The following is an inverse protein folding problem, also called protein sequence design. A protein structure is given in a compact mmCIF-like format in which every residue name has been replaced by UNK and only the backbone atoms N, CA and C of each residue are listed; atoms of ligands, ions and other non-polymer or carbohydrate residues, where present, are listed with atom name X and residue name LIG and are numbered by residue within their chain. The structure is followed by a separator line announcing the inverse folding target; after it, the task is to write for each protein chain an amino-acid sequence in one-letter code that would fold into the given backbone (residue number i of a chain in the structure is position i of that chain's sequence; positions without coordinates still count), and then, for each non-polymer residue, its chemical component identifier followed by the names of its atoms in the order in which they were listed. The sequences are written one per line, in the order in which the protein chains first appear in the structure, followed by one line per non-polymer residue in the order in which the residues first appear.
data_IF_860388234398
#
_entry.id   IF_860388234398
#
_cell.length_a   1.000
_cell.length_b   1.000
_cell.length_c   1.000
_cell.angle_alpha   90.00
_cell.angle_beta   90.00
_cell.angle_gamma   90.00
#
_symmetry.space_group_name_H-M   'P 1'
#
loop_
_entity.id
_entity.type
_entity.pdbx_description
1 polymer ?
#
# COMPACT_ATOMS: atom_id res chain seq x y z
N UNK A 1 -24.49 -0.65 6.04
CA UNK A 1 -24.07 0.90 5.96
C UNK A 1 -23.44 0.81 7.76
N UNK A 2 -22.77 1.00 7.94
CA UNK A 2 -22.19 1.46 9.44
C UNK A 2 -21.96 3.05 9.32
N UNK A 3 -23.24 3.87 10.05
CA UNK A 3 -22.33 5.16 11.06
C UNK A 3 -21.59 5.30 12.16
N UNK A 4 -20.53 5.71 11.77
CA UNK A 4 -19.76 5.27 13.56
C UNK A 4 -19.90 6.63 13.64
N UNK A 5 -20.62 6.68 15.18
CA UNK A 5 -20.80 7.19 16.03
C UNK A 5 -19.93 8.02 17.12
N UNK A 6 -18.52 7.87 17.26
CA UNK A 6 -17.31 8.24 17.20
C UNK A 6 -16.56 8.13 16.69
N UNK A 7 -15.23 9.09 16.36
CA UNK A 7 -14.11 9.79 15.91
C UNK A 7 -13.26 8.55 16.20
N UNK A 8 -12.18 8.14 15.31
CA UNK A 8 -11.14 7.20 15.32
C UNK A 8 -11.69 5.94 14.87
N UNK A 9 -10.83 5.82 13.82
CA UNK A 9 -10.82 4.32 13.05
C UNK A 9 -9.72 4.03 12.17
N UNK A 10 -9.50 2.61 11.32
CA UNK A 10 -8.36 2.32 10.66
C UNK A 10 -9.37 1.26 9.54
N UNK A 11 -8.97 2.23 7.98
CA UNK A 11 -9.07 1.86 7.28
C UNK A 11 -7.72 1.60 5.95
N UNK A 12 -8.17 -0.31 6.03
CA UNK A 12 -7.21 -0.64 5.13
C UNK A 12 -7.40 -1.42 3.68
N UNK A 13 -6.66 -0.45 2.55
CA UNK A 13 -6.94 -0.51 0.98
C UNK A 13 -5.71 -1.59 0.67
N UNK A 14 -5.99 -2.85 0.29
CA UNK A 14 -4.81 -3.47 -0.01
C UNK A 14 -5.21 -4.42 -1.45
N UNK A 15 -4.19 -5.12 -2.06
CA UNK A 15 -4.35 -5.91 -3.35
C UNK A 15 -2.85 -5.84 -3.97
N UNK A 16 -2.56 -6.56 -5.06
CA UNK A 16 -1.83 -6.76 -5.93
C UNK A 16 -1.33 -5.43 -6.39
N UNK A 17 -0.17 -5.53 -7.12
CA UNK A 17 0.39 -4.20 -7.88
C UNK A 17 -0.72 -3.78 -9.23
N UNK A 18 -1.09 -2.76 -9.56
CA UNK A 18 -1.98 -2.74 -10.88
C UNK A 18 -3.69 -2.22 -10.05
N UNK A 19 -4.22 -2.80 -9.05
CA UNK A 19 -5.34 -2.90 -8.45
C UNK A 19 -6.27 -1.85 -8.19
N UNK A 20 -5.18 -0.58 -8.09
CA UNK A 20 -6.23 0.66 -7.76
C UNK A 20 -5.65 1.31 -6.53
N UNK A 21 -4.85 0.54 -5.59
CA UNK A 21 -4.78 1.45 -4.61
C UNK A 21 -4.63 2.38 -4.58
N UNK A 22 -3.78 3.05 -4.50
CA UNK A 22 -3.40 4.70 -4.56
C UNK A 22 -4.68 5.71 -5.13
N UNK A 23 -4.85 4.81 -6.54
CA UNK A 23 -6.08 5.54 -6.78
C UNK A 23 -7.67 5.55 -5.72
N UNK A 24 -8.08 4.84 -5.35
CA UNK A 24 -8.97 4.73 -3.98
C UNK A 24 -8.61 5.48 -3.03
N UNK A 25 -7.07 5.36 -2.26
CA UNK A 25 -6.62 6.15 -1.17
C UNK A 25 -6.81 7.54 -1.34
N UNK A 26 -6.29 8.35 -3.10
CA UNK A 26 -6.78 9.67 -3.13
C UNK A 26 -8.20 9.55 -3.36
N UNK A 27 -9.05 9.00 -3.81
CA UNK A 27 -9.96 9.53 -3.90
C UNK A 27 -10.98 9.25 -2.55
N UNK A 28 -10.80 8.80 -1.81
CA UNK A 28 -10.98 8.78 -0.07
C UNK A 28 -10.27 10.19 0.35
N UNK A 29 -9.09 10.58 0.08
CA UNK A 29 -8.70 12.05 0.71
C UNK A 29 -9.29 12.88 0.00
N UNK A 30 -9.90 12.87 -1.42
CA UNK A 30 -9.97 13.94 -2.01
C UNK A 30 -11.61 14.18 -1.42
N UNK A 31 -12.71 13.06 -0.85
CA UNK A 31 -13.66 12.91 0.21
C UNK A 31 -13.68 13.58 1.08
N UNK A 32 -12.44 13.55 2.27
CA UNK A 32 -12.38 14.78 3.01
C UNK A 32 -12.06 16.03 3.15
N UNK A 33 -11.28 16.53 2.08
CA UNK A 33 -11.24 17.55 1.00
C UNK A 33 -12.32 18.51 1.09
N UNK A 34 -13.43 17.99 -0.06
CA UNK A 34 -14.71 18.18 0.10
C UNK A 34 -15.27 18.39 1.14
N UNK A 35 -15.39 18.01 2.20
CA UNK A 35 -15.79 18.10 3.87
C UNK A 35 -15.06 18.82 4.42
N UNK A 36 -14.10 19.65 4.17
CA UNK A 36 -12.83 20.89 4.59
C UNK A 36 -11.95 20.47 5.64
N UNK A 37 -12.23 18.85 5.83
CA UNK A 37 -11.81 17.93 6.61
C UNK A 37 -9.90 18.63 6.53
N UNK A 38 -9.02 17.87 7.68
CA UNK A 38 -7.52 18.49 7.27
C UNK A 38 -7.16 17.10 7.34
N UNK A 39 -5.78 17.19 6.35
CA UNK A 39 -5.41 16.14 6.58
C UNK A 39 -4.00 15.79 6.21
N UNK A 40 -3.31 14.97 6.71
CA UNK A 40 -2.11 14.37 6.19
C UNK A 40 -1.83 12.83 5.45
N UNK A 41 -0.83 13.19 4.42
CA UNK A 41 -0.58 11.99 3.68
C UNK A 41 0.79 11.48 3.80
N UNK A 42 1.36 10.58 4.36
CA UNK A 42 2.56 9.72 4.73
C UNK A 42 2.82 8.42 3.32
N UNK A 43 4.29 8.49 3.52
CA UNK A 43 5.14 7.49 2.55
C UNK A 43 6.00 6.99 3.13
N UNK A 44 6.23 5.63 3.02
CA UNK A 44 7.81 5.47 3.43
C UNK A 44 9.13 5.82 2.06
N UNK A 45 10.07 6.41 2.90
CA UNK A 45 11.30 7.26 1.99
C UNK A 45 11.76 5.99 1.05
N UNK A 46 11.71 4.58 1.41
CA UNK A 46 12.16 3.78 0.54
C UNK A 46 11.39 3.70 -0.69
N UNK A 47 10.22 4.19 -0.76
CA UNK A 47 9.66 4.25 -1.93
C UNK A 47 9.65 5.68 -2.76
N UNK A 48 10.97 5.37 -3.59
CA UNK A 48 11.33 6.68 -4.54
C UNK A 48 11.03 5.98 -6.10
N UNK A 49 10.08 5.06 -6.27
CA UNK A 49 10.38 5.10 -7.69
C UNK A 49 9.48 5.86 -8.37
N UNK A 50 8.96 6.96 -7.97
CA UNK A 50 8.38 7.96 -8.11
C UNK A 50 8.40 9.67 -7.99
N UNK A 51 9.58 9.52 -7.27
CA UNK A 51 10.26 10.86 -7.28
C UNK A 51 10.25 11.57 -5.67
N UNK A 52 11.52 12.20 -5.03
CA UNK A 52 11.78 12.86 -3.77
C UNK A 52 10.48 13.37 -2.92
N UNK A 53 10.00 13.82 -3.76
CA UNK A 53 8.67 14.39 -2.85
C UNK A 53 7.06 14.04 -4.27
N UNK A 54 6.80 12.77 -4.47
CA UNK A 54 5.84 12.32 -5.04
C UNK A 54 4.52 12.17 -4.89
N UNK A 55 4.09 13.27 -4.93
CA UNK A 55 2.98 13.19 -6.03
C UNK A 55 2.41 12.31 -6.31
N UNK A 56 1.13 11.26 -5.47
CA UNK A 56 0.75 10.25 -5.48
C UNK A 56 -0.50 10.50 -6.56
N UNK A 57 0.35 9.53 -7.97
CA UNK A 57 -0.51 10.22 -9.16
C UNK A 57 -0.77 9.21 -10.10
N UNK A 58 -2.21 8.44 -10.06
CA UNK A 58 -2.32 7.82 -10.99
C UNK A 58 -3.25 8.63 -11.79
N UNK A 59 -3.52 8.82 -12.88
CA UNK A 59 -4.90 9.05 -14.14
C UNK A 59 -4.98 10.79 -14.22
N UNK A 60 -3.73 11.66 -13.34
CA UNK A 60 -3.68 12.98 -13.45
C UNK A 60 -4.17 13.58 -12.14
N UNK A 61 -4.21 13.13 -11.25
CA UNK A 61 -4.67 13.66 -10.22
C UNK A 61 -3.39 13.84 -8.69
N UNK A 62 -2.81 14.45 -8.01
CA UNK A 62 -1.96 15.07 -7.48
C UNK A 62 -2.14 15.26 -5.85
N UNK A 63 -2.04 14.35 -4.61
CA UNK A 63 -1.58 14.61 -3.06
C UNK A 63 -0.70 14.15 -3.07
N UNK A 64 -0.02 15.10 -2.55
CA UNK A 64 1.56 15.67 -2.20
C UNK A 64 1.50 14.65 -0.58
N UNK A 65 2.52 13.45 -0.83
CA UNK A 65 2.91 12.69 -0.01
C UNK A 65 4.07 12.55 0.99
N UNK A 66 4.34 13.20 2.54
CA UNK A 66 5.53 13.34 2.79
C UNK A 66 6.15 12.23 2.66
N UNK A 67 7.32 11.62 2.62
CA UNK A 67 8.64 10.60 2.87
C UNK A 67 8.91 10.82 4.20
N UNK A 68 8.58 9.72 4.96
CA UNK A 68 9.00 9.47 6.75
C UNK A 68 9.78 8.09 6.64
N UNK A 69 10.85 8.17 7.51
CA UNK A 69 11.97 6.76 7.71
C UNK A 69 11.08 6.07 8.60
N UNK A 70 10.70 7.11 10.09
CA UNK A 70 9.89 5.86 10.90
C UNK A 70 8.26 6.50 10.79
N UNK A 71 7.24 4.94 10.91
CA UNK A 71 5.91 5.72 11.56
C UNK A 71 5.83 6.90 12.96
N UNK A 72 6.88 6.58 13.87
CA UNK A 72 6.90 7.19 15.15
C UNK A 72 7.13 8.82 14.47
N UNK A 73 7.66 9.20 13.40
CA UNK A 73 7.90 10.45 12.86
C UNK A 73 5.97 11.32 12.15
N UNK A 74 5.32 10.07 12.19
CA UNK A 74 3.89 11.04 12.08
C UNK A 74 3.61 12.09 12.68
N UNK A 75 3.82 11.50 14.25
CA UNK A 75 3.84 12.70 15.29
C UNK A 75 3.89 13.79 14.77
N UNK A 76 5.50 13.76 14.61
CA UNK A 76 6.29 15.54 14.56
C UNK A 76 5.47 16.20 12.96
N UNK A 77 4.40 16.07 12.62
CA UNK A 77 3.63 16.61 11.12
C UNK A 77 2.28 16.41 11.50
N UNK A 78 1.68 16.44 12.40
CA UNK A 78 0.40 16.48 12.67
C UNK A 78 0.17 17.21 14.26
N UNK A 79 -1.28 17.24 14.20
CA UNK A 79 -1.64 18.17 15.56
C UNK A 79 -3.20 18.18 15.62
N UNK A 80 -3.84 18.14 16.59
CA UNK A 80 -5.25 17.55 16.84
C UNK A 80 -6.03 18.65 16.01
N UNK A 81 -5.64 19.40 15.27
CA UNK A 81 -6.36 19.91 14.42
C UNK A 81 -6.62 19.13 13.07
N UNK A 82 -5.97 17.81 12.41
CA UNK A 82 -6.13 16.71 11.71
C UNK A 82 -6.92 15.99 12.11
N UNK A 83 -8.19 15.72 11.14
CA UNK A 83 -8.92 14.42 10.91
C UNK A 83 -8.74 13.50 10.20
N UNK A 84 -7.68 13.55 9.24
CA UNK A 84 -7.41 12.32 8.66
C UNK A 84 -5.92 12.11 8.06
N UNK A 85 -5.55 10.94 8.72
CA UNK A 85 -3.81 10.69 8.05
C UNK A 85 -4.13 9.02 7.17
N UNK A 86 -3.70 9.41 6.05
CA UNK A 86 -3.33 8.60 5.01
C UNK A 86 -1.85 8.17 5.27
N UNK A 87 -1.84 7.23 4.96
CA UNK A 87 -0.56 5.85 4.83
C UNK A 87 -0.31 5.36 3.66
N UNK A 88 0.57 5.47 2.41
CA UNK A 88 0.76 5.00 1.24
C UNK A 88 1.67 3.91 1.29
N UNK A 89 1.83 2.50 0.21
CA UNK A 89 3.00 1.71 0.71
C UNK A 89 3.22 1.13 1.98
N UNK A 90 2.31 1.19 2.42
CA UNK A 90 2.64 1.01 4.15
C UNK A 90 3.39 -0.33 4.33
N UNK A 91 3.42 -1.65 3.58
CA UNK A 91 4.43 -2.83 3.57
C UNK A 91 5.28 -2.44 3.67
N UNK A 92 5.68 -1.77 3.19
CA UNK A 92 7.43 -1.12 3.45
C UNK A 92 7.75 -0.69 4.65
N UNK A 93 7.16 -0.12 5.96
CA UNK A 93 7.40 0.33 7.11
C UNK A 93 7.45 -1.33 7.80
N UNK A 94 8.57 -0.82 9.17
CA UNK A 94 8.42 -2.30 10.26
C UNK A 94 7.41 -2.38 10.90
N UNK A 95 7.36 -3.09 11.39
CA UNK A 95 5.98 -3.82 12.72
C UNK A 95 5.49 -2.71 13.37
N UNK A 96 6.10 -1.62 14.00
CA UNK A 96 5.59 -0.67 14.67
C UNK A 96 4.34 0.12 14.08
N UNK A 97 4.55 0.00 12.63
CA UNK A 97 3.37 0.94 12.15
C UNK A 97 2.21 0.57 12.61
N UNK A 98 1.66 -0.88 13.14
CA UNK A 98 0.71 -1.39 13.64
C UNK A 98 0.44 -0.76 14.86
N UNK A 99 1.24 -0.46 15.64
CA UNK A 99 1.33 0.03 17.57
C UNK A 99 0.99 1.75 16.95
N UNK A 100 1.24 2.21 16.25
CA UNK A 100 1.28 3.87 15.82
C UNK A 100 -0.38 4.23 15.24
N UNK A 101 -0.79 2.95 14.39
CA UNK A 101 -1.79 3.44 13.70
C UNK A 101 -3.19 2.88 14.76
N UNK A 102 -2.47 2.26 15.75
CA UNK A 102 -3.87 1.83 16.76
C UNK A 102 -3.65 3.21 17.43
N UNK A 103 -2.60 3.92 17.76
CA UNK A 103 -2.50 5.04 19.13
C UNK A 103 -3.22 6.42 18.24
N UNK A 104 -3.00 6.44 16.99
CA UNK A 104 -3.75 7.68 15.92
C UNK A 104 -5.07 7.18 16.13
N UNK A 105 -5.36 6.09 15.92
CA UNK A 105 -6.80 5.57 15.76
C UNK A 105 -7.60 6.01 17.21
N UNK A 106 -7.18 5.67 18.22
CA UNK A 106 -7.30 5.80 20.00
C UNK A 106 -7.43 7.29 20.08
N UNK A 107 -6.61 8.05 19.26
CA UNK A 107 -6.85 9.48 19.87
C UNK A 107 -7.54 10.20 19.09
N UNK A 108 -8.15 9.68 18.24
CA UNK A 108 -9.87 9.89 17.46
C UNK A 108 -9.30 10.23 15.95
N UNK A 109 -8.67 10.13 15.28
CA UNK A 109 -7.51 10.31 13.62
C UNK A 109 -8.37 9.19 12.70
N UNK A 110 -9.35 9.45 11.62
CA UNK A 110 -9.29 8.69 10.30
C UNK A 110 -8.24 8.18 10.49
N UNK A 111 -8.09 6.95 9.94
CA UNK A 111 -6.46 6.22 9.52
C UNK A 111 -6.89 5.54 8.51
N UNK A 112 -6.19 5.96 7.37
CA UNK A 112 -6.48 5.37 5.82
C UNK A 112 -4.85 4.95 5.43
N UNK A 113 -4.93 3.36 5.16
CA UNK A 113 -3.87 2.76 4.55
C UNK A 113 -3.92 2.01 3.09
N UNK A 114 -2.83 2.17 2.25
CA UNK A 114 -2.73 1.75 1.37
C UNK A 114 -1.78 0.83 1.38
N UNK A 115 -1.85 -0.61 0.80
CA UNK A 115 -0.23 -1.34 0.57
C UNK A 115 -0.48 -2.71 0.24
N UNK A 116 0.38 -3.28 -0.39
CA UNK A 116 0.55 -4.75 -0.66
C UNK A 116 0.29 -6.07 0.05
N UNK A 117 -0.94 -6.60 -0.20
CA UNK A 117 -1.38 -7.24 0.73
C UNK A 117 0.25 -8.79 0.91
N UNK A 118 0.64 -8.74 -0.50
CA UNK A 118 1.54 -9.66 -0.61
C UNK A 118 2.86 -9.66 -1.52
N UNK A 119 3.98 -10.01 -0.99
CA UNK A 119 5.14 -9.68 -2.21
C UNK A 119 4.76 -10.70 -3.32
N UNK A 120 5.90 -10.45 -4.38
CA UNK A 120 6.21 -11.14 -5.72
C UNK A 120 5.73 -12.66 -5.64
N UNK A 121 6.08 -13.33 -4.04
CA UNK A 121 6.56 -14.71 -4.46
C UNK A 121 4.83 -15.52 -3.43
N UNK A 122 3.98 -14.38 -3.28
CA UNK A 122 2.39 -14.31 -3.05
C UNK A 122 2.61 -14.79 -1.23
N UNK A 123 3.51 -14.75 -0.74
CA UNK A 123 3.15 -14.65 0.59
C UNK A 123 2.93 -13.15 1.70
N UNK A 124 2.38 -13.05 2.44
CA UNK A 124 1.86 -11.88 3.09
C UNK A 124 3.16 -10.79 3.28
N UNK A 125 2.98 -9.66 2.91
CA UNK A 125 4.25 -8.72 2.87
C UNK A 125 3.90 -7.65 4.25
N UNK A 126 4.97 -7.86 4.69
CA UNK A 126 5.35 -7.07 6.04
C UNK A 126 4.22 -6.92 7.13
N UNK A 127 3.91 -5.49 7.27
CA UNK A 127 2.97 -5.94 8.73
C UNK A 127 1.62 -5.56 8.25
N UNK A 128 1.39 -5.62 6.86
CA UNK A 128 -0.09 -5.79 6.39
C UNK A 128 -1.10 -6.75 6.83
N UNK A 129 -0.95 -7.87 7.25
CA UNK A 129 -1.32 -8.82 7.83
C UNK A 129 -2.06 -7.91 9.22
N UNK A 130 -1.21 -7.73 9.88
CA UNK A 130 -1.39 -7.25 10.93
C UNK A 130 -2.58 -6.29 10.99
N UNK A 131 -2.22 -5.00 10.24
CA UNK A 131 -2.87 -3.78 9.74
C UNK A 131 -4.25 -4.37 9.47
N UNK A 132 -4.24 -5.13 8.45
CA UNK A 132 -5.84 -5.73 8.17
C UNK A 132 -6.64 -6.55 8.91
N UNK A 133 -6.12 -7.38 10.48
CA UNK A 133 -6.86 -7.63 11.77
C UNK A 133 -7.15 -6.71 12.37
N UNK A 134 -6.35 -5.92 12.74
CA UNK A 134 -6.65 -4.51 13.74
C UNK A 134 -7.67 -3.94 12.96
N UNK A 135 -8.18 -3.60 11.81
CA UNK A 135 -9.31 -2.46 11.12
C UNK A 135 -10.33 -2.79 11.04
N UNK A 136 -10.80 -1.67 11.28
CA UNK A 136 -12.76 -2.03 11.01
C UNK A 136 -12.87 -1.54 10.10
N UNK A 137 -12.25 -1.50 8.52
CA UNK A 137 -12.61 -1.99 7.34
C UNK A 137 -11.91 -2.30 6.40
N UNK A 138 -12.02 -3.62 5.71
CA UNK A 138 -10.92 -3.77 4.71
C UNK A 138 -11.52 -3.98 3.24
N UNK A 139 -11.03 -2.83 2.62
CA UNK A 139 -11.17 -3.52 0.96
C UNK A 139 -9.83 -4.04 0.51
N UNK A 140 -10.41 -4.87 -0.20
CA UNK A 140 -9.29 -5.92 -1.02
C UNK A 140 -9.56 -5.67 -2.33
N UNK A 141 -9.06 -5.13 -3.28
CA UNK A 141 -8.82 -4.88 -4.12
C UNK A 141 -8.40 -5.99 -5.63
N UNK A 142 -8.79 -6.12 -6.60
CA UNK A 142 -8.52 -7.00 -7.74
C UNK A 142 -7.97 -6.12 -8.89
N UNK A 143 -6.69 -6.33 -9.40
CA UNK A 143 -6.32 -5.72 -10.63
C UNK A 143 -6.90 -7.08 -11.61
N UNK A 144 -6.82 -6.42 -13.01
CA UNK A 144 -7.00 -7.86 -13.84
C UNK A 144 -5.95 -8.39 -14.15
N UNK A 145 -5.85 -10.30 -14.46
CA UNK A 145 -4.91 -10.85 -14.45
C UNK A 145 -4.34 -10.66 -16.22
N UNK A 146 -3.34 -10.01 -16.24
CA UNK A 146 -2.41 -10.06 -18.21
C UNK A 146 -2.81 -11.44 -18.66
N UNK A 147 -2.59 -12.97 -18.07
CA UNK A 147 -3.05 -14.04 -19.02
C UNK A 147 -4.33 -14.08 -19.44
N UNK A 148 -5.27 -14.20 -18.52
CA UNK A 148 -6.49 -14.54 -19.06
C UNK A 148 -7.63 -13.66 -18.79
N UNK A 149 -7.53 -12.56 -18.54
CA UNK A 149 -8.47 -11.04 -18.13
C UNK A 149 -9.34 -11.61 -16.93
N UNK A 150 -9.23 -12.92 -16.02
CA UNK A 150 -10.27 -12.78 -14.80
C UNK A 150 -9.92 -11.49 -14.27
N UNK A 151 -10.03 -11.59 -12.79
CA UNK A 151 -9.83 -10.92 -11.70
C UNK A 151 -8.30 -11.61 -11.13
N UNK A 152 -7.82 -10.40 -10.72
CA UNK A 152 -6.22 -10.92 -10.50
C UNK A 152 -6.30 -10.60 -9.05
N UNK A 153 -5.07 -11.52 -8.05
CA UNK A 153 -4.70 -11.06 -6.71
C UNK A 153 -3.32 -11.20 -6.37
N UNK A 154 -3.04 -11.38 -7.16
CA UNK A 154 -0.90 -11.56 -6.99
C UNK A 154 -0.32 -10.62 -8.15
N UNK A 155 0.72 -10.30 -7.51
CA UNK A 155 2.09 -9.34 -8.18
C UNK A 155 2.66 -10.77 -9.21
N UNK A 156 3.12 -10.95 -10.34
CA UNK A 156 4.29 -11.37 -10.74
C UNK A 156 4.98 -10.71 -11.04
N UNK A 157 6.72 -11.24 -10.45
CA UNK A 157 7.59 -10.53 -10.77
C UNK A 157 8.12 -11.36 -12.36
N UNK A 158 8.56 -10.63 -13.03
CA UNK A 158 9.54 -11.22 -14.23
C UNK A 158 10.99 -10.25 -14.06
N UNK A 159 11.90 -11.38 -14.14
CA UNK A 159 13.48 -11.10 -14.78
C UNK A 159 13.45 -11.52 -15.89
N UNK A 160 14.06 -10.56 -16.74
CA UNK A 160 14.28 -10.48 -18.35
C UNK A 160 12.74 -11.98 -19.04
N UNK A 161 11.48 -11.30 -18.69
CA UNK A 161 10.61 -11.62 -19.40
C UNK A 161 10.12 -13.25 -18.35
N UNK A 162 11.32 -13.96 -17.61
CA UNK A 162 11.01 -15.13 -17.07
C UNK A 162 10.33 -14.85 -15.65
N UNK A 163 8.95 -15.35 -15.17
CA UNK A 163 9.15 -16.04 -13.48
C UNK A 163 10.13 -16.20 -12.95
N UNK A 164 10.37 -14.72 -11.73
CA UNK A 164 11.51 -14.69 -10.56
C UNK A 164 11.04 -15.72 -10.04
N UNK A 165 12.36 -16.69 -9.42
CA UNK A 165 12.43 -17.47 -8.49
C UNK A 165 12.24 -16.85 -6.75
N UNK A 166 11.56 -18.02 -6.31
CA UNK A 166 11.41 -18.02 -4.98
C UNK A 166 12.64 -17.14 -3.76
N UNK A 167 13.84 -17.47 -4.38
CA UNK A 167 15.10 -17.20 -3.08
C UNK A 167 15.96 -15.42 -3.86
N UNK A 168 14.82 -15.04 -5.19
CA UNK A 168 15.23 -13.60 -5.10
C UNK A 168 14.77 -12.57 -4.09
N UNK A 169 15.55 -11.71 -4.30
CA UNK A 169 15.41 -10.25 -3.03
C UNK A 169 13.69 -10.06 -3.15
N UNK A 170 13.41 -9.77 -2.12
CA UNK A 170 12.40 -9.15 -2.64
C UNK A 170 12.23 -7.21 -2.57
N UNK A 171 13.14 -6.89 -2.83
CA UNK A 171 13.48 -5.26 -3.05
C UNK A 171 14.93 -5.74 -4.12
N UNK A 172 15.14 -5.25 -5.32
CA UNK A 172 16.22 -5.01 -6.07
C UNK A 172 16.12 -3.88 -6.83
N UNK A 173 17.30 -3.33 -6.95
CA UNK A 173 17.37 -2.41 -7.22
C UNK A 173 18.49 -2.74 -8.80
N UNK A 174 18.32 -2.01 -10.14
CA UNK A 174 19.01 -2.26 -11.48
C UNK A 174 19.04 -3.47 -12.26
N UNK A 175 17.92 -3.96 -12.25
CA UNK A 175 17.49 -5.06 -13.20
C UNK A 175 16.47 -4.93 -14.02
N UNK A 176 16.17 -4.97 -15.28
CA UNK A 176 14.72 -4.79 -16.16
C UNK A 176 13.62 -5.78 -15.95
N UNK A 177 13.46 -5.37 -14.80
CA UNK A 177 12.10 -6.35 -13.95
C UNK A 177 11.08 -5.46 -14.35
N UNK A 178 9.65 -6.38 -14.62
CA UNK A 178 8.78 -6.08 -14.87
C UNK A 178 7.89 -6.82 -13.76
N UNK A 179 6.72 -6.14 -13.20
CA UNK A 179 5.78 -6.41 -12.62
C UNK A 179 4.48 -6.55 -13.54
N UNK A 180 3.54 -7.61 -13.41
CA UNK A 180 2.22 -7.76 -13.64
C UNK A 180 0.88 -8.52 -12.84
N UNK A 181 0.03 -7.78 -12.76
CA UNK A 181 -1.02 -8.57 -12.05
C UNK A 181 -1.74 -10.17 -12.95
N UNK A 182 -1.83 -10.91 -11.97
CA UNK A 182 -2.06 -12.10 -12.40
C UNK A 182 -3.18 -12.64 -11.54
N UNK A 183 -4.21 -13.91 -11.72
CA UNK A 183 -4.51 -14.55 -10.92
C UNK A 183 -3.94 -15.61 -10.44
N UNK A 184 -4.64 -16.39 -9.14
CA UNK A 184 -4.03 -17.49 -8.74
C UNK A 184 -3.37 -18.78 -9.55
N UNK A 185 -3.83 -18.79 -10.58
CA UNK A 185 -3.46 -20.14 -11.32
C UNK A 185 -2.39 -19.57 -12.40
N UNK A 186 -2.23 -18.57 -12.21
CA UNK A 186 -1.22 -18.30 -13.28
C UNK A 186 0.07 -17.23 -13.33
N UNK A 187 0.02 -17.34 -11.28
CA UNK A 187 1.05 -17.05 -10.87
C UNK A 187 1.75 -17.85 -10.82
N UNK A 188 3.26 -17.79 -10.83
CA UNK A 188 4.04 -18.71 -10.92
C UNK A 188 5.60 -17.94 -10.23
N UNK A 189 5.80 -19.01 -9.64
CA UNK A 189 7.44 -18.57 -8.36
C UNK A 189 7.85 -19.91 -8.16
N UNK A 190 8.93 -20.02 -9.44
CA UNK A 190 9.91 -21.20 -9.62
C UNK A 190 10.84 -20.95 -8.64
N UNK A 191 11.33 -22.59 -8.18
CA UNK A 191 12.44 -22.69 -7.20
C UNK A 191 14.06 -22.25 -7.87
N UNK A 192 14.77 -21.54 -6.77
CA UNK A 192 15.84 -21.61 -6.93
C UNK A 192 16.19 -19.77 -7.19
N UNK A 193 17.07 -19.36 -7.71
CA UNK A 193 17.29 -17.85 -7.82
C UNK A 193 16.85 -17.54 -9.52
N UNK A 194 16.29 -16.73 -9.68
CA UNK A 194 16.73 -16.58 -11.17
C UNK A 194 17.93 -16.37 -11.66
N UNK A 195 18.28 -17.19 -13.11
CA UNK A 195 19.66 -17.21 -13.72
C UNK A 195 19.55 -15.42 -14.37
N UNK A 196 20.33 -14.54 -13.72
CA UNK A 196 20.95 -13.44 -14.47
C UNK A 196 21.90 -13.70 -15.92
N UNK A 197 21.82 -13.72 -16.95
CA UNK A 197 22.53 -13.59 -18.16
C UNK A 197 23.21 -12.63 -17.67
#
# INVERSE_FOLDING_TARGET
MYVMTQNGWIEVICGSMFSGKSEELIRRVRRSQFAKQKIAVFKPEIDNRYSEEAVVSHNGTTVLARPIKSPKDIWDHISDDFDVIAIDEAQFFEDDIVEIVQQLANHGFRVILAGLDQDFKGVPFGPMPKLMAIAELVTKLQAVCSVCGSPSSRTQRLINGQPAGIDDPVILVGASEAYEPRCRHHHVVPVGKSISQ
#
